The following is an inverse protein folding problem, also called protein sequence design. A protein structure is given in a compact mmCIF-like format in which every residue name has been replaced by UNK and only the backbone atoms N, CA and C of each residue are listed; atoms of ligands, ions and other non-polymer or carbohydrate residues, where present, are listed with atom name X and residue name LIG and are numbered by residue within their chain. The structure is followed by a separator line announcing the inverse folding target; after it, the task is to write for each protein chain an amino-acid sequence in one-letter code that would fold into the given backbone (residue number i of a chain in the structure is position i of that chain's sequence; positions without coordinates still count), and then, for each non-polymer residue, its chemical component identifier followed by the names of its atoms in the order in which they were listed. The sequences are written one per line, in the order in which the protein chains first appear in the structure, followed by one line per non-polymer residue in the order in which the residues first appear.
data_IF_373488017103
#
_entry.id   IF_373488017103
#
_cell.length_a   1.000
_cell.length_b   1.000
_cell.length_c   1.000
_cell.angle_alpha   90.00
_cell.angle_beta   90.00
_cell.angle_gamma   90.00
#
_symmetry.space_group_name_H-M   'P 1'
#
loop_
_entity.id
_entity.type
_entity.pdbx_description
1 polymer ?
#
# COMPACT_ATOMS: atom_id res chain seq x y z
N UNK A 1 -16.29 -8.05 23.18
CA UNK A 1 -15.45 -7.06 23.54
C UNK A 1 -14.56 -6.27 22.39
N UNK A 2 -14.89 -4.96 22.43
CA UNK A 2 -14.77 -3.87 21.89
C UNK A 2 -13.13 -3.63 21.70
N UNK A 3 -12.51 -4.20 20.07
CA UNK A 3 -11.17 -4.07 19.72
C UNK A 3 -10.81 -3.03 19.68
N UNK A 4 -9.89 -2.24 20.42
CA UNK A 4 -9.72 -0.81 19.91
C UNK A 4 -8.01 -0.89 19.73
N UNK A 5 -8.22 -0.38 18.66
CA UNK A 5 -6.84 -0.34 17.79
C UNK A 5 -5.72 0.85 18.19
N UNK A 6 -4.67 0.43 19.28
CA UNK A 6 -3.60 1.53 19.77
C UNK A 6 -2.62 1.57 18.43
N UNK A 7 -2.74 2.63 17.68
CA UNK A 7 -1.90 3.62 16.64
C UNK A 7 -0.45 3.71 17.55
N UNK A 8 0.36 3.24 16.89
CA UNK A 8 1.71 4.10 16.88
C UNK A 8 2.06 5.57 17.75
N UNK A 9 2.47 5.85 18.53
CA UNK A 9 2.42 7.58 18.94
C UNK A 9 2.89 8.24 17.85
N UNK A 10 3.98 8.24 17.12
CA UNK A 10 4.45 8.52 16.37
C UNK A 10 3.69 8.87 14.89
N UNK A 11 2.96 7.44 14.23
CA UNK A 11 1.64 7.96 13.64
C UNK A 11 0.52 8.69 13.96
N UNK A 12 0.49 8.67 15.08
CA UNK A 12 -0.76 9.87 15.44
C UNK A 12 0.04 11.17 15.52
N UNK A 13 1.35 11.31 15.46
CA UNK A 13 1.73 12.38 15.63
C UNK A 13 1.54 12.70 14.27
N UNK A 14 2.17 12.42 13.29
CA UNK A 14 2.11 12.25 11.70
C UNK A 14 0.59 12.65 11.01
N UNK A 15 -0.42 11.95 11.83
CA UNK A 15 -1.84 12.30 11.42
C UNK A 15 -2.68 13.76 11.66
N UNK A 16 -2.04 14.00 13.27
CA UNK A 16 -2.26 15.46 13.37
C UNK A 16 -1.96 16.52 13.39
N UNK A 17 -0.20 16.00 12.17
CA UNK A 17 0.53 17.04 11.98
C UNK A 17 0.12 17.57 10.34
N UNK A 18 -0.49 15.93 9.48
CA UNK A 18 -1.21 16.41 8.23
C UNK A 18 -2.99 16.43 7.75
N UNK A 19 -3.08 16.78 9.03
CA UNK A 19 -5.03 16.83 9.75
C UNK A 19 -5.39 15.42 8.93
N UNK A 20 -4.56 14.08 8.73
CA UNK A 20 -5.47 13.69 8.01
C UNK A 20 -6.40 12.22 9.41
N UNK A 21 -6.90 11.27 9.07
CA UNK A 21 -7.35 10.51 9.72
C UNK A 21 -6.83 9.22 9.26
N UNK A 22 -6.14 8.28 10.14
CA UNK A 22 -5.41 6.76 9.97
C UNK A 22 -6.94 5.94 10.73
N UNK A 23 -7.64 5.06 9.87
CA UNK A 23 -8.37 4.29 10.16
C UNK A 23 -6.76 2.28 9.97
N UNK A 24 -7.19 1.87 11.31
CA UNK A 24 -6.99 0.59 11.04
C UNK A 24 -7.55 -0.26 10.77
N UNK A 25 -7.12 -1.04 9.73
CA UNK A 25 -7.73 -2.09 9.17
C UNK A 25 -8.04 -3.53 10.24
N UNK A 26 -8.69 -3.95 10.18
CA UNK A 26 -9.22 -5.54 10.86
C UNK A 26 -7.71 -6.42 10.96
N UNK A 27 -7.33 -7.17 11.66
CA UNK A 27 -6.55 -8.18 11.62
C UNK A 27 -7.53 -9.13 11.26
N UNK A 28 -6.59 -10.11 10.43
CA UNK A 28 -7.16 -11.35 9.82
C UNK A 28 -8.27 -11.65 8.85
N UNK A 29 -9.14 -10.70 8.38
CA UNK A 29 -10.07 -9.92 7.50
C UNK A 29 -10.31 -8.88 7.08
N UNK A 30 -8.75 -8.12 6.02
CA UNK A 30 -8.79 -7.43 5.28
C UNK A 30 -9.58 -6.81 4.33
N UNK A 31 -10.94 -7.07 5.02
CA UNK A 31 -12.22 -6.71 3.81
C UNK A 31 -12.56 -5.03 3.74
N UNK A 32 -11.41 -3.92 4.90
CA UNK A 32 -11.80 -2.22 4.55
C UNK A 32 -10.68 -2.17 4.06
N UNK A 33 -9.58 -2.87 3.32
CA UNK A 33 -8.57 -2.63 2.31
C UNK A 33 -8.64 -3.06 0.83
N UNK A 34 -10.46 -3.50 0.33
CA UNK A 34 -10.68 -4.34 -0.88
C UNK A 34 -10.14 -3.33 -2.16
N UNK A 35 -10.24 -2.52 -1.77
CA UNK A 35 -10.47 -1.19 -2.96
C UNK A 35 -9.05 -0.94 -2.98
N UNK A 36 -7.66 -1.16 -1.93
CA UNK A 36 -6.54 -0.85 -2.35
C UNK A 36 -5.78 -1.87 -3.11
N UNK A 37 -6.34 -2.99 -2.61
CA UNK A 37 -5.40 -4.20 -2.75
C UNK A 37 -5.81 -4.79 -4.63
N UNK A 38 -7.44 -4.16 -4.58
CA UNK A 38 -7.88 -4.40 -5.99
C UNK A 38 -7.04 -3.40 -6.96
N UNK A 39 -6.78 -2.49 -6.65
CA UNK A 39 -6.48 -1.32 -7.45
C UNK A 39 -4.48 -1.49 -7.47
N UNK A 40 -4.17 -2.02 -6.01
CA UNK A 40 -2.72 -2.04 -6.51
C UNK A 40 -2.76 -3.62 -6.90
N UNK A 41 -3.17 -4.41 -7.51
CA UNK A 41 -2.92 -5.69 -8.10
C UNK A 41 -4.05 -5.87 -9.31
N UNK A 42 -4.72 -4.38 -10.24
CA UNK A 42 -4.54 -4.17 -11.31
C UNK A 42 -3.34 -3.55 -11.83
N UNK A 43 -3.14 -2.41 -10.94
CA UNK A 43 -1.69 -1.61 -11.41
C UNK A 43 -0.51 -2.38 -11.84
N UNK A 44 -0.34 -3.45 -10.51
CA UNK A 44 0.73 -3.74 -10.77
C UNK A 44 0.86 -5.38 -11.60
N UNK A 45 -0.29 -5.60 -12.04
CA UNK A 45 -0.68 -6.59 -13.25
C UNK A 45 -0.31 -5.66 -14.62
N UNK A 46 -0.92 -4.82 -14.62
CA UNK A 46 -0.14 -3.95 -15.79
C UNK A 46 1.16 -3.35 -15.96
N UNK A 47 1.66 -3.35 -15.24
CA UNK A 47 3.45 -3.30 -15.02
C UNK A 47 4.05 -4.16 -15.35
N UNK A 48 3.58 -5.32 -14.75
CA UNK A 48 4.39 -6.58 -14.82
C UNK A 48 4.20 -6.97 -16.31
N UNK A 49 2.82 -6.88 -16.95
CA UNK A 49 2.57 -7.16 -17.88
C UNK A 49 3.19 -6.68 -19.10
N UNK A 50 3.52 -4.92 -18.84
CA UNK A 50 4.20 -3.73 -19.99
C UNK A 50 5.79 -4.77 -19.71
N UNK A 51 6.47 -5.18 -18.85
CA UNK A 51 7.51 -5.10 -18.61
C UNK A 51 8.02 -6.55 -18.90
N UNK A 52 6.90 -7.21 -19.17
CA UNK A 52 7.12 -8.79 -19.27
C UNK A 52 8.50 -9.64 -20.00
N UNK A 53 8.49 -8.45 -21.06
CA UNK A 53 9.60 -8.98 -22.65
C UNK A 53 10.64 -8.15 -22.07
N UNK A 54 11.13 -7.63 -21.22
CA UNK A 54 12.20 -6.69 -20.66
C UNK A 54 13.11 -7.21 -20.15
N UNK A 55 14.39 -7.57 -19.82
CA UNK A 55 15.24 -7.73 -18.76
C UNK A 55 15.96 -6.47 -17.94
N UNK A 56 16.19 -6.45 -16.92
CA UNK A 56 16.78 -5.56 -15.93
C UNK A 56 17.91 -6.51 -15.22
N UNK A 57 18.75 -5.42 -15.25
CA UNK A 57 20.17 -5.96 -14.61
C UNK A 57 19.87 -5.23 -13.56
N UNK A 58 20.03 -4.15 -13.15
CA UNK A 58 19.49 -3.36 -12.03
C UNK A 58 18.52 -2.44 -11.57
N UNK A 59 18.34 -2.45 -9.94
CA UNK A 59 16.79 -1.92 -9.58
C UNK A 59 16.37 -0.28 -10.39
N UNK A 60 17.83 0.16 -10.90
CA UNK A 60 17.95 1.75 -11.08
C UNK A 60 17.09 2.14 -12.54
N UNK A 61 17.61 0.83 -13.57
CA UNK A 61 17.09 0.58 -14.84
C UNK A 61 15.51 0.39 -15.01
N UNK A 62 15.12 -0.53 -13.78
CA UNK A 62 13.96 -0.90 -13.54
C UNK A 62 12.78 0.24 -13.53
N UNK A 63 13.69 1.62 -12.32
CA UNK A 63 12.35 2.25 -11.94
C UNK A 63 12.47 3.56 -13.20
N UNK A 64 13.76 3.54 -13.88
CA UNK A 64 13.05 4.70 -15.09
C UNK A 64 12.55 4.06 -15.97
N UNK A 65 12.03 2.80 -16.00
CA UNK A 65 10.67 2.62 -17.31
C UNK A 65 9.55 2.36 -16.60
N UNK A 66 8.98 2.97 -15.50
CA UNK A 66 7.98 2.46 -14.73
C UNK A 66 7.27 4.09 -14.43
#
# INVERSE_FOLDING_TARGET
MWYTPVINKTYHELAEHYGTAIIPARIRRPKDKANVEGTVGVITTWIIASLRNQKFFTLYDLNVTI
#
